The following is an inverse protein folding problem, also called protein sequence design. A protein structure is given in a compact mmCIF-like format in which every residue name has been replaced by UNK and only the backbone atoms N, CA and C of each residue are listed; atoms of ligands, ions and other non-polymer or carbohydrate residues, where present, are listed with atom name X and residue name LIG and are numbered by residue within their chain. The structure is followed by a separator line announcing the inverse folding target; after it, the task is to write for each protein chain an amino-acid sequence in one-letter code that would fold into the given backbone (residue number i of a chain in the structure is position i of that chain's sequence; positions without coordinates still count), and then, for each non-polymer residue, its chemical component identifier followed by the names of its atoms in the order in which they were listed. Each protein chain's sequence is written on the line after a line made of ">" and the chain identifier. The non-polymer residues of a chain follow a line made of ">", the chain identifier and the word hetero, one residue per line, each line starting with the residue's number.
data_IF_813399389019
#
_entry.id   IF_813399389019
#
_cell.length_a   1.000
_cell.length_b   1.000
_cell.length_c   1.000
_cell.angle_alpha   90.00
_cell.angle_beta   90.00
_cell.angle_gamma   90.00
#
_symmetry.space_group_name_H-M   'P 1'
#
loop_
_entity.id
_entity.type
_entity.pdbx_description
1 polymer ?
#
# COMPACT_ATOMS: atom_id res chain seq x y z
N UNK A 1 3.29 -5.53 13.77
CA UNK A 1 2.40 -5.83 12.46
C UNK A 1 3.67 -6.34 11.29
N UNK A 2 3.43 -6.65 10.07
CA UNK A 2 4.33 -7.42 9.07
C UNK A 2 3.18 -7.18 8.02
N UNK A 3 4.35 -5.92 6.97
CA UNK A 3 3.90 -5.16 5.99
C UNK A 3 3.74 -6.30 4.66
N UNK A 4 2.45 -6.47 4.23
CA UNK A 4 1.99 -8.19 3.55
C UNK A 4 2.09 -7.56 2.72
N UNK A 5 2.16 -8.41 1.11
CA UNK A 5 2.26 -8.27 -0.12
C UNK A 5 0.85 -7.77 -0.79
N UNK A 6 0.08 -7.33 0.59
CA UNK A 6 -1.30 -6.64 -0.53
C UNK A 6 -0.84 -5.23 -0.94
N UNK A 7 0.68 -4.85 -0.43
CA UNK A 7 1.15 -2.92 -0.59
C UNK A 7 1.50 -2.95 -1.80
N UNK A 8 1.91 -4.22 -2.07
CA UNK A 8 2.78 -4.73 -3.69
C UNK A 8 1.92 -4.86 -4.61
N UNK A 9 0.44 -5.55 -4.53
CA UNK A 9 -0.56 -5.97 -5.09
C UNK A 9 -1.28 -4.56 -5.47
N UNK A 10 -1.60 -4.07 -4.56
CA UNK A 10 -2.01 -2.69 -4.33
C UNK A 10 -1.63 -1.32 -5.26
N UNK A 11 -0.06 -1.16 -5.63
CA UNK A 11 0.81 -0.27 -6.43
C UNK A 11 0.64 -1.50 -7.50
N UNK A 12 0.36 -2.31 -8.22
CA UNK A 12 0.83 -2.63 -9.15
C UNK A 12 -0.50 -3.20 -9.89
N UNK A 13 -1.81 -3.31 -8.92
CA UNK A 13 -3.30 -2.72 -9.63
C UNK A 13 -3.50 -1.20 -10.15
N UNK A 14 -2.79 -0.06 -9.25
CA UNK A 14 -3.11 1.18 -9.37
C UNK A 14 -1.91 1.50 -11.01
N UNK A 15 -0.62 1.07 -11.24
CA UNK A 15 0.13 1.10 -12.24
C UNK A 15 -1.00 0.08 -13.71
N UNK A 16 -1.75 -0.84 -13.52
CA UNK A 16 -2.58 -1.33 -14.34
C UNK A 16 -3.65 -0.17 -14.60
N UNK A 17 -4.41 -0.15 -13.69
CA UNK A 17 -5.60 1.31 -13.90
C UNK A 17 -4.76 2.05 -15.23
N UNK A 18 -3.92 2.50 -14.49
CA UNK A 18 -3.17 3.96 -15.39
C UNK A 18 -2.58 3.65 -16.61
N UNK A 19 -1.91 2.63 -16.88
CA UNK A 19 -1.33 2.17 -18.25
C UNK A 19 -2.66 1.47 -19.05
N UNK A 20 -3.58 0.86 -18.57
CA UNK A 20 -4.23 0.43 -19.70
C UNK A 20 -6.09 1.64 -19.58
N UNK A 21 -5.78 2.56 -18.88
CA UNK A 21 -7.34 3.27 -19.13
C UNK A 21 -7.50 3.66 -20.21
N UNK A 22 -8.86 4.05 -20.82
CA UNK A 22 -8.94 4.00 -22.53
C UNK A 22 -8.89 2.51 -23.29
N UNK A 23 -8.17 1.91 -23.01
CA UNK A 23 -7.46 0.73 -23.73
C UNK A 23 -8.37 -0.17 -23.54
N UNK A 24 -8.95 -0.86 -22.33
CA UNK A 24 -9.41 -1.95 -22.04
C UNK A 24 -10.58 -1.55 -20.69
N UNK A 25 -11.45 -2.06 -20.90
CA UNK A 25 -11.82 -2.23 -19.22
C UNK A 25 -10.63 -3.41 -18.30
N UNK A 26 -11.02 -2.46 -16.87
CA UNK A 26 -10.21 -3.17 -16.33
C UNK A 26 -10.50 -4.11 -14.97
N UNK A 27 -11.20 -4.94 -14.92
CA UNK A 27 -11.90 -6.22 -14.36
C UNK A 27 -10.86 -6.26 -13.12
N UNK A 28 -11.40 -7.31 -12.24
CA UNK A 28 -10.45 -7.73 -11.05
C UNK A 28 -10.09 -9.17 -11.80
N UNK A 29 -10.86 -9.65 -12.87
CA UNK A 29 -10.36 -11.06 -13.25
C UNK A 29 -9.18 -10.76 -14.48
N UNK A 30 -9.11 -9.57 -14.86
CA UNK A 30 -7.72 -8.86 -15.68
C UNK A 30 -6.84 -8.34 -14.77
N UNK A 31 -6.95 -8.00 -13.44
CA UNK A 31 -5.86 -7.69 -12.33
C UNK A 31 -5.81 -8.80 -12.05
N UNK A 32 -6.04 -10.15 -11.62
CA UNK A 32 -6.11 -11.16 -11.46
C UNK A 32 -4.72 -11.81 -11.60
N UNK A 33 -5.27 -11.65 -13.17
CA UNK A 33 -4.00 -12.56 -14.48
C UNK A 33 -2.98 -11.60 -14.54
N UNK A 34 -2.89 -10.43 -14.27
CA UNK A 34 -1.60 -9.60 -14.27
C UNK A 34 -1.12 -9.88 -13.21
N UNK A 35 -1.49 -9.50 -11.82
CA UNK A 35 -0.56 -9.71 -10.70
C UNK A 35 -0.58 -10.90 -10.15
N UNK A 36 -1.44 -12.28 -10.65
CA UNK A 36 -0.86 -13.58 -10.16
C UNK A 36 -1.56 -13.73 -8.87
N UNK A 37 -2.47 -13.01 -8.37
CA UNK A 37 -2.88 -13.08 -7.32
C UNK A 37 -4.73 -13.58 -7.31
N UNK A 38 -5.09 -13.92 -6.32
CA UNK A 38 -6.35 -14.64 -6.32
C UNK A 38 -7.52 -13.40 -6.77
N UNK A 39 -8.29 -13.68 -7.58
CA UNK A 39 -9.80 -12.53 -8.03
C UNK A 39 -10.13 -11.72 -6.29
N UNK A 40 -10.14 -12.84 -5.37
CA UNK A 40 -10.85 -12.14 -4.23
C UNK A 40 -10.20 -11.56 -3.69
N UNK A 41 -8.95 -11.76 -3.95
CA UNK A 41 -7.49 -10.66 -3.10
C UNK A 41 -8.01 -9.34 -3.67
N UNK A 42 -7.65 -9.42 -4.86
CA UNK A 42 -7.87 -8.34 -5.77
C UNK A 42 -9.15 -7.79 -5.40
N UNK A 43 -10.15 -8.55 -5.34
CA UNK A 43 -11.39 -7.77 -5.05
C UNK A 43 -11.06 -6.43 -4.06
N UNK A 44 -10.52 -7.85 -2.78
CA UNK A 44 -10.30 -7.16 -1.46
C UNK A 44 -10.08 -5.92 -0.84
N UNK A 45 -8.76 -5.60 -1.97
CA UNK A 45 -7.79 -4.75 -2.33
C UNK A 45 -8.17 -3.37 -3.09
N UNK A 46 -9.01 -3.45 -3.97
CA UNK A 46 -9.83 -2.42 -4.35
C UNK A 46 -11.07 -1.88 -3.58
N UNK A 47 -11.67 -2.65 -2.86
CA UNK A 47 -12.64 -2.36 -1.92
C UNK A 47 -11.95 -1.20 -1.11
N UNK A 48 -10.57 -1.66 -0.42
CA UNK A 48 -10.02 -0.85 0.29
C UNK A 48 -9.07 0.30 -0.14
N UNK A 49 -9.32 0.28 -1.62
CA UNK A 49 -8.38 1.52 -2.47
C UNK A 49 -9.41 2.43 -2.65
N UNK A 50 -11.08 1.94 -2.85
CA UNK A 50 -11.80 3.06 -3.07
C UNK A 50 -12.40 3.55 -1.85
N UNK A 51 -12.35 2.51 -0.53
CA UNK A 51 -12.77 2.98 0.34
C UNK A 51 -11.61 4.29 1.08
N UNK A 52 -10.84 4.04 0.23
CA UNK A 52 -9.59 5.24 0.66
C UNK A 52 -9.78 6.64 0.16
N UNK A 53 -10.67 6.72 -1.41
CA UNK A 53 -10.79 7.51 -2.30
C UNK A 53 -9.65 7.49 -3.31
N UNK A 54 -8.80 6.52 -3.48
CA UNK A 54 -7.67 6.52 -4.96
C UNK A 54 -8.33 5.55 -5.97
N UNK A 55 -9.24 5.10 -5.55
CA UNK A 55 -10.04 4.50 -6.33
C UNK A 55 -11.64 4.12 -7.00
N UNK A 56 -12.16 4.25 -8.38
CA UNK A 56 -13.48 4.49 -8.11
C UNK A 56 -13.90 3.08 -9.32
N UNK A 57 -15.21 2.93 -9.18
CA UNK A 57 -15.78 1.82 -9.86
C UNK A 57 -16.57 2.65 -10.63
N UNK A 58 -17.02 2.60 -12.56
CA UNK A 58 -18.00 3.37 -12.96
C UNK A 58 -19.02 2.19 -13.11
N UNK A 59 -20.33 2.73 -13.38
CA UNK A 59 -21.19 1.27 -14.13
C UNK A 59 -21.13 1.14 -15.53
N UNK A 60 -21.81 -0.08 -15.77
CA UNK A 60 -21.70 -0.18 -17.35
C UNK A 60 -20.18 -0.38 -17.78
N UNK A 61 -20.19 0.00 -18.89
CA UNK A 61 -18.42 -0.22 -19.75
C UNK A 61 -17.51 0.29 -18.95
N UNK A 62 -17.43 0.42 -17.46
CA UNK A 62 -16.53 1.65 -17.02
C UNK A 62 -15.58 0.85 -16.12
N UNK A 63 -15.13 -0.51 -15.65
CA UNK A 63 -14.34 -1.17 -14.80
C UNK A 63 -13.51 -0.08 -13.56
N UNK A 64 -12.52 -0.29 -13.30
CA UNK A 64 -11.69 0.29 -12.23
C UNK A 64 -11.29 1.49 -12.83
N UNK A 65 -11.11 2.87 -12.26
CA UNK A 65 -10.51 4.00 -12.58
C UNK A 65 -10.02 4.50 -11.41
N UNK A 66 -8.81 5.17 -11.21
CA UNK A 66 -8.32 6.36 -10.58
C UNK A 66 -9.31 7.43 -10.10
N UNK A 67 -9.66 7.80 -9.22
CA UNK A 67 -10.40 8.48 -8.26
C UNK A 67 -9.23 9.78 -8.04
N UNK A 68 -7.99 9.82 -8.08
CA UNK A 68 -7.25 11.02 -8.12
C UNK A 68 -6.33 11.43 -9.11
N UNK A 69 -5.29 11.82 -9.17
CA UNK A 69 -4.00 12.12 -10.16
C UNK A 69 -3.13 11.19 -9.52
N UNK A 70 -2.42 11.06 -10.33
CA UNK A 70 -0.93 9.69 -10.28
C UNK A 70 0.13 10.71 -9.40
N UNK A 71 -0.19 11.94 -9.58
CA UNK A 71 1.22 12.86 -8.64
C UNK A 71 0.09 13.47 -7.33
N UNK A 72 -0.85 12.91 -7.00
CA UNK A 72 -1.76 13.07 -5.86
C UNK A 72 -1.53 11.99 -4.74
N UNK A 73 -1.49 10.63 -5.46
CA UNK A 73 -1.28 9.66 -4.52
C UNK A 73 0.54 9.17 -4.26
N UNK A 74 0.25 8.85 -3.39
CA UNK A 74 1.65 9.22 -2.78
C UNK A 74 1.48 7.12 -1.90
N UNK A 75 2.82 6.31 -2.35
CA UNK A 75 3.03 5.08 -1.92
C UNK A 75 2.55 5.25 -0.20
N UNK A 76 2.53 6.37 0.78
CA UNK A 76 2.09 6.57 2.05
C UNK A 76 0.36 5.76 2.50
N UNK A 77 -0.17 7.11 1.00
CA UNK A 77 -1.98 6.97 0.92
C UNK A 77 -2.07 5.32 0.45
N UNK A 78 -1.19 4.45 -0.31
CA UNK A 78 -1.52 3.73 -0.60
C UNK A 78 -1.52 2.67 0.58
N UNK A 79 -0.14 2.58 1.09
CA UNK A 79 0.24 2.15 2.26
C UNK A 79 -1.26 2.14 3.15
N UNK A 80 -1.58 2.86 3.26
CA UNK A 80 -2.17 3.29 4.69
C UNK A 80 -3.83 2.76 4.11
N UNK A 81 -4.10 2.83 3.15
CA UNK A 81 -5.22 2.04 2.65
C UNK A 81 -5.58 0.79 2.34
N UNK A 82 -4.28 0.22 2.60
CA UNK A 82 -4.30 -1.52 2.71
C UNK A 82 -3.66 -1.98 3.24
N UNK A 83 -2.89 -1.64 3.84
CA UNK A 83 -2.07 -1.97 5.17
C UNK A 83 -2.89 -1.72 6.75
N UNK A 84 -3.87 -2.11 6.98
CA UNK A 84 -4.69 -1.62 8.19
C UNK A 84 -3.36 -1.22 9.68
N UNK A 85 -3.31 0.13 9.37
CA UNK A 85 -2.12 0.39 10.60
C UNK A 85 -3.03 0.32 11.85
N UNK A 86 -2.90 -0.59 12.43
CA UNK A 86 -3.53 -0.25 14.01
C UNK A 86 -2.97 0.67 14.90
N UNK A 87 -3.32 1.40 15.73
CA UNK A 87 -2.97 2.61 16.45
C UNK A 87 -1.58 2.25 17.86
N UNK A 88 -1.01 0.85 17.21
CA UNK A 88 0.29 0.02 17.98
C UNK A 88 1.37 0.33 16.93
N UNK A 89 0.93 1.06 15.64
CA UNK A 89 2.13 1.09 14.91
C UNK A 89 2.72 -0.25 13.93
N UNK A 90 3.75 0.00 13.51
CA UNK A 90 4.37 -0.55 12.25
C UNK A 90 5.00 -1.69 13.59
N UNK A 91 5.20 -1.14 14.85
CA UNK A 91 6.34 -2.98 15.31
C UNK A 91 5.54 -2.87 16.42
N UNK A 92 5.76 -4.07 17.01
CA UNK A 92 4.81 -4.94 18.13
C UNK A 92 5.61 -5.08 19.09
N UNK A 93 5.61 -4.24 20.20
CA UNK A 93 6.26 -4.78 21.48
C UNK A 93 5.65 -6.09 22.00
N UNK A 94 6.88 -6.59 22.83
CA UNK A 94 6.29 -8.23 24.01
C UNK A 94 5.65 -7.22 24.97
N UNK A 95 4.29 -7.86 25.56
CA UNK A 95 3.84 -7.38 26.60
C UNK A 95 4.63 -7.88 28.03
N UNK A 96 4.10 -7.03 29.09
CA UNK A 96 4.61 -7.74 30.50
C UNK A 96 6.62 -8.21 30.49
N UNK A 97 7.33 -7.56 30.28
CA UNK A 97 8.45 -7.90 30.63
C UNK A 97 8.71 -8.06 31.99
N UNK A 98 9.41 -8.77 32.80
CA UNK A 98 9.44 -8.98 33.97
C UNK A 98 10.13 -7.49 34.66
N UNK A 99 9.16 -6.73 36.04
CA UNK A 99 9.75 -5.38 36.27
C UNK A 99 10.73 -5.90 37.49
N UNK A 100 10.87 -7.28 38.03
CA UNK A 100 12.06 -6.87 38.94
C UNK A 100 13.34 -7.37 38.40
N UNK A 101 13.50 -7.51 36.85
CA UNK A 101 14.31 -7.46 36.20
C UNK A 101 15.17 -5.91 36.04
N UNK A 102 15.95 -5.07 36.01
CA UNK A 102 16.17 -4.20 35.79
C UNK A 102 16.32 -3.57 34.01
N UNK A 103 16.57 -5.10 33.56
CA UNK A 103 16.47 -4.84 31.81
C UNK A 103 15.08 -5.07 31.62
N UNK A 104 14.25 -5.89 32.00
CA UNK A 104 12.86 -5.71 32.08
C UNK A 104 11.66 -4.70 32.18
N UNK A 105 12.40 -3.81 33.44
CA UNK A 105 11.92 -2.71 33.77
C UNK A 105 12.28 -1.85 32.79
N UNK A 106 13.66 -1.73 32.15
CA UNK A 106 14.12 -0.32 31.21
C UNK A 106 13.25 -0.66 29.91
N UNK A 107 13.14 -1.75 29.42
CA UNK A 107 13.68 -2.08 27.61
C UNK A 107 12.45 -1.59 26.83
N UNK A 108 11.37 -0.80 27.36
CA UNK A 108 10.59 -0.31 26.94
C UNK A 108 11.19 0.93 26.68
N UNK A 109 11.66 1.96 27.85
CA UNK A 109 12.21 2.94 27.26
C UNK A 109 13.79 3.35 26.59
N UNK A 110 13.86 2.54 26.64
CA UNK A 110 15.25 2.23 25.63
C UNK A 110 14.77 2.13 24.01
N UNK A 111 13.85 1.18 23.79
CA UNK A 111 13.61 0.75 22.41
C UNK A 111 12.30 1.46 21.91
N UNK A 112 11.20 2.10 22.75
CA UNK A 112 10.29 2.74 22.19
C UNK A 112 10.57 3.99 21.31
N UNK A 113 11.75 4.83 21.57
CA UNK A 113 12.39 6.01 20.86
C UNK A 113 12.76 5.99 19.66
N UNK A 114 13.39 4.17 19.76
CA UNK A 114 14.25 3.89 18.12
C UNK A 114 13.23 3.42 17.30
N UNK A 115 12.19 2.81 17.90
CA UNK A 115 11.31 2.25 17.00
C UNK A 115 10.06 3.24 16.45
N UNK A 116 9.72 4.57 17.31
CA UNK A 116 9.16 5.45 16.63
C UNK A 116 9.88 5.89 15.42
N UNK A 117 11.27 5.78 16.16
CA UNK A 117 11.81 7.10 15.24
C UNK A 117 11.66 6.08 13.52
N UNK A 118 12.34 4.63 13.42
CA UNK A 118 12.42 3.84 12.54
C UNK A 118 10.93 3.68 11.85
N UNK A 119 9.76 3.96 12.42
CA UNK A 119 8.36 4.17 11.94
C UNK A 119 8.28 5.58 10.98
N UNK A 120 8.73 6.44 11.97
CA UNK A 120 8.49 7.83 10.91
C UNK A 120 9.72 7.73 9.93
N UNK A 121 10.63 7.21 9.44
CA UNK A 121 11.61 7.03 8.50
C UNK A 121 11.14 6.36 6.92
N UNK A 122 10.44 5.68 7.69
CA UNK A 122 9.93 4.78 7.13
C UNK A 122 8.14 5.14 6.42
N UNK A 123 7.77 5.98 6.81
CA UNK A 123 6.49 6.45 6.92
C UNK A 123 7.19 7.62 5.50
N UNK A 124 7.95 8.67 6.06
CA UNK A 124 8.57 9.79 5.49
C UNK A 124 8.89 9.07 4.02
N UNK A 125 9.54 8.36 4.14
CA UNK A 125 10.11 7.37 2.35
C UNK A 125 9.17 7.38 1.35
N UNK A 126 7.78 7.05 2.34
CA UNK A 126 6.96 6.14 1.39
C UNK A 126 6.15 7.56 1.32
N UNK A 127 6.17 8.61 1.89
CA UNK A 127 5.46 10.09 1.49
C UNK A 127 6.36 10.79 0.04
N UNK A 128 7.40 10.51 0.42
CA UNK A 128 8.17 11.19 -0.66
C UNK A 128 8.31 10.29 -2.23
N UNK A 129 7.72 9.33 -2.33
CA UNK A 129 7.38 8.79 -3.64
C UNK A 129 5.74 8.81 -4.45
N UNK A 130 5.65 9.14 -5.31
CA UNK A 130 4.34 9.28 -5.67
C UNK A 130 4.16 8.14 -6.46
N UNK A 131 2.80 7.86 -7.16
CA UNK A 131 2.38 6.97 -7.62
C UNK A 131 2.74 7.09 -9.02
N UNK A 132 2.61 8.25 -9.77
CA UNK A 132 3.49 9.19 -11.02
C UNK A 132 5.13 8.68 -11.23
N UNK A 133 5.59 8.48 -10.30
CA UNK A 133 6.78 8.38 -10.63
C UNK A 133 6.97 6.38 -10.91
N UNK A 134 6.43 5.93 -10.18
CA UNK A 134 6.29 4.23 -10.44
C UNK A 134 5.44 3.86 -11.54
N UNK A 135 4.67 4.89 -11.99
CA UNK A 135 3.90 4.80 -13.20
C UNK A 135 4.90 5.13 -14.58
N UNK A 136 5.64 5.74 -14.50
CA UNK A 136 6.42 6.41 -15.16
C UNK A 136 7.64 5.40 -15.82
N UNK A 137 8.40 5.00 -14.17
CA UNK A 137 9.06 3.85 -14.61
C UNK A 137 9.12 2.65 -15.05
N UNK A 138 7.80 2.51 -14.67
CA UNK A 138 7.06 0.84 -15.34
C UNK A 138 6.73 1.24 -17.08
N UNK A 139 6.07 2.72 -17.44
CA UNK A 139 6.12 3.09 -18.82
C UNK A 139 7.84 2.64 -19.65
N UNK A 140 8.30 2.98 -19.00
CA UNK A 140 9.90 3.01 -19.22
C UNK A 140 10.56 2.10 -19.80
N UNK A 141 10.41 1.00 -18.52
CA UNK A 141 10.94 -0.53 -19.07
C UNK A 141 10.18 -1.15 -19.56
N UNK A 142 8.52 -0.75 -20.40
CA UNK A 142 7.41 -1.41 -21.39
C UNK A 142 8.13 -0.76 -22.76
N UNK A 143 8.61 0.28 -22.86
CA UNK A 143 9.00 0.91 -23.97
C UNK A 143 10.22 0.75 -24.21
N UNK A 144 10.98 -0.13 -23.44
CA UNK A 144 12.94 -0.50 -24.22
C UNK A 144 12.39 -1.94 -24.37
N UNK A 145 11.53 -2.62 -23.99
CA UNK A 145 11.47 -4.10 -24.57
C UNK A 145 11.84 -4.46 -25.90
#
# INVERSE_FOLDING_TARGET
>A
MQITSKFTVAVHILTCIDVFDGQMRVTSDFLSGSTGVNAVIVRNVLGQLRNAGIVETRQGSGGAHLAKALDEITLYDIYKAVECIDDEGLFHFHENPNVDCPVGRNIHKAMDVRLEAAQAALENELKSTTLAQVVADTRKEINEE
#
